data_IF_987483513346
#
_entry.id   IF_987483513346
#
_cell.length_a   1.000
_cell.length_b   1.000
_cell.length_c   1.000
_cell.angle_alpha   90.00
_cell.angle_beta   90.00
_cell.angle_gamma   90.00
#
_symmetry.space_group_name_H-M   'P 1'
#
loop_
_entity.id
_entity.type
_entity.pdbx_description
1 polymer ?
#
# COMPACT_ATOMS: atom_id res chain seq x y z
N UNK A 1 16.61 7.10 -9.98
CA UNK A 1 15.75 7.78 -8.50
C UNK A 1 15.33 5.91 -7.39
N UNK A 2 15.56 6.37 -6.06
CA UNK A 2 15.48 5.35 -5.45
C UNK A 2 13.75 5.38 -4.94
N UNK A 3 13.00 4.34 -4.69
CA UNK A 3 12.05 4.08 -4.48
C UNK A 3 11.82 4.49 -3.15
N UNK A 4 10.48 5.35 -2.18
CA UNK A 4 10.46 5.69 -0.87
C UNK A 4 10.91 4.41 0.06
N UNK A 5 10.60 3.05 -0.47
CA UNK A 5 10.96 1.72 0.47
C UNK A 5 12.19 1.37 0.24
N UNK A 6 12.84 1.67 -0.88
CA UNK A 6 14.23 1.19 -0.92
C UNK A 6 14.91 2.29 0.30
N UNK A 7 14.68 3.58 0.48
CA UNK A 7 15.45 3.76 1.92
C UNK A 7 14.58 3.64 3.08
N UNK A 8 13.88 3.06 3.01
CA UNK A 8 13.67 2.21 4.45
C UNK A 8 14.45 0.91 4.48
N UNK A 9 14.81 0.27 3.31
CA UNK A 9 15.69 -0.88 3.62
C UNK A 9 17.20 -0.40 3.82
N UNK A 10 17.53 0.60 3.25
CA UNK A 10 19.06 1.38 3.49
C UNK A 10 18.76 1.83 5.11
N UNK A 11 17.98 2.41 5.54
CA UNK A 11 17.67 2.41 7.04
C UNK A 11 18.17 0.92 7.88
N UNK A 12 17.33 0.31 7.57
CA UNK A 12 17.46 -1.12 8.36
C UNK A 12 18.96 -1.63 8.16
N UNK A 13 19.65 -1.36 6.91
CA UNK A 13 20.58 -1.95 7.14
C UNK A 13 21.94 -1.31 7.75
N UNK A 14 21.91 0.33 7.65
CA UNK A 14 22.83 0.97 8.51
C UNK A 14 22.47 0.81 9.94
N UNK A 15 21.22 0.77 10.54
CA UNK A 15 20.49 0.15 12.10
C UNK A 15 21.62 -0.96 12.52
N UNK A 16 22.58 -0.88 13.16
CA UNK A 16 23.39 -2.35 13.15
C UNK A 16 23.21 -3.01 14.52
N UNK A 17 23.02 -2.33 15.80
CA UNK A 17 22.58 -2.57 17.22
C UNK A 17 21.64 -2.18 18.33
N UNK A 18 21.18 -2.37 18.99
CA UNK A 18 20.01 -2.17 20.28
C UNK A 18 18.74 -2.27 19.76
N UNK A 19 17.72 -1.96 20.97
CA UNK A 19 16.11 -2.59 21.10
C UNK A 19 15.26 -1.74 19.90
N UNK A 20 15.87 -0.39 20.14
CA UNK A 20 15.66 0.90 18.75
C UNK A 20 15.29 0.21 17.15
N UNK A 21 16.87 -0.58 17.02
CA UNK A 21 16.79 -1.04 15.80
C UNK A 21 15.82 -2.18 15.80
N UNK A 22 15.83 -2.82 16.36
CA UNK A 22 14.90 -4.53 16.59
C UNK A 22 13.50 -4.05 16.09
N UNK A 23 13.12 -2.82 16.58
CA UNK A 23 11.66 -2.34 16.48
C UNK A 23 11.64 -1.26 15.30
N UNK A 24 12.59 -0.96 14.68
CA UNK A 24 12.56 -0.39 13.71
C UNK A 24 12.86 -1.38 11.97
N UNK A 25 13.22 -2.03 12.68
CA UNK A 25 13.62 -3.08 11.68
C UNK A 25 11.92 -4.07 11.34
N UNK A 26 11.54 -4.36 12.69
CA UNK A 26 9.89 -5.19 12.50
C UNK A 26 8.99 -4.50 11.69
N UNK A 27 9.25 -3.06 12.30
CA UNK A 27 8.33 -2.18 11.06
C UNK A 27 8.92 -2.40 9.89
N UNK A 28 10.06 -1.81 9.41
CA UNK A 28 10.03 -1.90 8.14
C UNK A 28 9.67 -3.31 7.42
N UNK A 29 9.82 -4.24 7.91
CA UNK A 29 9.27 -5.74 7.73
C UNK A 29 7.80 -5.86 7.14
N UNK A 30 7.09 -4.96 8.34
CA UNK A 30 5.91 -5.30 8.07
C UNK A 30 5.49 -4.16 7.10
N UNK A 31 6.14 -3.47 6.80
CA UNK A 31 5.88 -2.09 5.33
C UNK A 31 5.84 -3.18 4.11
N UNK A 32 7.04 -3.60 3.98
CA UNK A 32 7.67 -4.39 2.93
C UNK A 32 6.38 -5.59 2.74
N UNK A 33 6.03 -6.32 3.71
CA UNK A 33 5.15 -7.29 3.60
C UNK A 33 3.57 -6.76 3.39
N UNK A 34 2.96 -5.28 3.89
CA UNK A 34 2.20 -4.33 3.31
C UNK A 34 2.14 -4.10 1.42
N UNK A 35 3.92 -4.40 1.33
CA UNK A 35 3.35 -3.74 0.07
C UNK A 35 3.57 -4.70 -0.89
N UNK A 36 4.20 -6.07 -0.55
CA UNK A 36 3.74 -7.39 -0.99
C UNK A 36 2.13 -7.28 -1.43
N UNK A 37 1.46 -7.40 -0.35
CA UNK A 37 0.04 -7.20 -0.47
C UNK A 37 -0.39 -6.58 -1.35
N UNK A 38 0.27 -5.28 -1.31
CA UNK A 38 -0.56 -4.22 -2.90
C UNK A 38 -0.02 -5.10 -3.95
N UNK A 39 1.18 -5.22 -4.10
CA UNK A 39 1.68 -6.23 -5.25
C UNK A 39 0.30 -7.04 -5.93
N UNK A 40 0.17 -8.15 -4.85
CA UNK A 40 -1.06 -9.02 -5.21
C UNK A 40 -2.15 -8.35 -5.80
N UNK A 41 -2.81 -7.33 -4.67
CA UNK A 41 -3.71 -6.60 -5.32
C UNK A 41 -3.33 -5.80 -6.86
N UNK A 42 -2.48 -5.17 -7.09
CA UNK A 42 -2.29 -4.92 -8.29
C UNK A 42 -1.96 -5.37 -9.30
N UNK A 43 -1.74 -7.08 -9.41
CA UNK A 43 -1.32 -8.25 -10.43
C UNK A 43 -2.83 -8.43 -10.84
N UNK A 44 -3.63 -9.03 -9.54
CA UNK A 44 -5.03 -8.87 -10.01
C UNK A 44 -6.00 -8.24 -10.65
N UNK A 45 -6.23 -6.79 -9.96
CA UNK A 45 -6.84 -5.62 -10.30
C UNK A 45 -6.44 -5.67 -12.15
N UNK A 46 -5.35 -5.14 -12.18
CA UNK A 46 -4.78 -5.48 -13.88
C UNK A 46 -5.44 -6.19 -15.21
N UNK A 47 -5.06 -7.46 -14.01
CA UNK A 47 -5.16 -8.99 -14.92
C UNK A 47 -7.33 -8.49 -15.03
N UNK A 48 -7.93 -8.52 -14.17
CA UNK A 48 -8.96 -8.34 -14.31
C UNK A 48 -9.52 -7.35 -15.02
N UNK A 49 -9.69 -6.42 -14.87
CA UNK A 49 -9.63 -4.85 -15.50
C UNK A 49 -9.35 -5.21 -17.31
N UNK A 50 -8.07 -6.25 -17.72
CA UNK A 50 -7.93 -6.14 -19.01
C UNK A 50 -8.69 -6.86 -19.49
N UNK A 51 -8.60 -8.22 -18.80
CA UNK A 51 -9.38 -9.30 -19.26
C UNK A 51 -11.24 -9.05 -19.91
N UNK A 52 -11.90 -7.79 -18.94
CA UNK A 52 -13.41 -7.53 -19.09
C UNK A 52 -13.14 -6.00 -19.96
N UNK A 53 -12.47 -5.43 -20.74
CA UNK A 53 -12.16 -4.22 -21.24
C UNK A 53 -12.82 -3.15 -20.18
N UNK A 54 -13.10 -3.32 -19.14
CA UNK A 54 -13.68 -2.35 -17.79
C UNK A 54 -12.73 -1.12 -17.78
N UNK A 55 -12.05 -0.31 -19.21
CA UNK A 55 -11.20 0.52 -19.23
C UNK A 55 -11.76 1.77 -19.84
N UNK A 56 -11.61 2.87 -19.42
CA UNK A 56 -11.63 4.34 -19.89
C UNK A 56 -10.69 5.42 -19.96
N UNK A 57 -10.52 5.54 -20.97
CA UNK A 57 -9.10 6.63 -21.38
C UNK A 57 -9.82 8.05 -21.09
N UNK A 58 -9.02 9.08 -20.02
CA UNK A 58 -8.79 10.28 -19.78
C UNK A 58 -7.12 10.44 -19.78
N UNK A 59 -7.47 11.57 -20.70
CA UNK A 59 -6.15 12.17 -21.68
C UNK A 59 -4.85 11.65 -21.23
N UNK A 60 -3.89 11.70 -20.40
CA UNK A 60 -2.97 10.68 -19.99
C UNK A 60 -2.98 9.92 -18.57
N UNK A 61 -4.08 9.49 -18.29
CA UNK A 61 -4.54 8.27 -17.59
C UNK A 61 -5.23 7.21 -17.74
N UNK A 62 -5.35 6.10 -17.33
CA UNK A 62 -6.32 5.07 -17.93
C UNK A 62 -7.22 4.62 -16.65
N UNK A 63 -8.51 5.03 -16.19
CA UNK A 63 -9.57 4.60 -15.13
C UNK A 63 -10.14 3.19 -15.15
N UNK A 64 -9.43 1.91 -14.86
CA UNK A 64 -10.48 0.60 -15.09
C UNK A 64 -11.12 0.01 -13.63
N UNK A 65 -12.31 -0.20 -14.35
CA UNK A 65 -12.45 -0.86 -13.12
C UNK A 65 -12.55 -2.75 -13.30
N UNK A 66 -12.26 -3.30 -12.03
CA UNK A 66 -11.65 -4.77 -11.90
C UNK A 66 -13.08 -5.39 -12.19
N UNK A 67 -14.29 -4.67 -11.96
CA UNK A 67 -15.40 -5.74 -12.20
C UNK A 67 -15.68 -6.46 -10.65
N UNK A 68 -15.13 -6.71 -9.82
CA UNK A 68 -15.05 -6.74 -8.50
C UNK A 68 -14.81 -6.20 -7.56
N UNK A 69 -16.03 -6.34 -6.77
CA UNK A 69 -15.72 -6.31 -5.42
C UNK A 69 -15.62 -4.53 -5.04
N UNK A 70 -16.51 -3.99 -6.17
CA UNK A 70 -16.04 -2.22 -6.76
C UNK A 70 -14.89 -2.12 -6.06
N UNK A 71 -13.86 -2.63 -6.90
CA UNK A 71 -12.20 -2.42 -7.20
C UNK A 71 -12.68 -1.68 -8.29
N UNK A 72 -11.42 -0.52 -8.37
CA UNK A 72 -10.86 0.11 -9.39
C UNK A 72 -9.54 0.65 -9.03
N UNK A 73 -8.98 0.96 -10.41
CA UNK A 73 -7.76 1.40 -10.46
C UNK A 73 -7.27 2.25 -11.38
N UNK A 74 -6.32 3.19 -11.82
CA UNK A 74 -6.01 4.03 -12.41
C UNK A 74 -4.89 4.10 -12.43
N UNK A 75 -4.11 4.17 -13.48
CA UNK A 75 -2.26 4.68 -13.94
C UNK A 75 -2.45 5.70 -14.35
N UNK A 76 -1.74 6.74 -14.07
CA UNK A 76 -1.58 8.30 -14.28
C UNK A 76 -0.53 8.88 -14.31
N UNK A 77 0.47 8.75 -14.87
CA UNK A 77 1.71 9.37 -15.41
C UNK A 77 2.83 8.51 -14.39
N UNK A 78 2.59 7.07 -14.12
CA UNK A 78 3.27 6.08 -13.62
C UNK A 78 2.90 6.25 -12.06
N UNK A 79 2.22 7.23 -11.40
CA UNK A 79 1.49 6.62 -10.27
C UNK A 79 -0.41 5.56 -10.30
N UNK A 80 0.34 4.17 -9.91
CA UNK A 80 -0.81 3.12 -9.85
C UNK A 80 -1.28 3.84 -8.52
N UNK A 81 -2.96 3.89 -9.02
CA UNK A 81 -4.19 4.12 -7.51
C UNK A 81 -5.18 3.20 -7.79
N UNK A 82 -5.63 2.52 -6.71
CA UNK A 82 -6.11 1.66 -6.65
C UNK A 82 -7.32 2.41 -4.96
N UNK A 83 -8.52 1.90 -5.62
CA UNK A 83 -9.62 2.22 -4.51
C UNK A 83 -10.54 0.93 -4.67
N UNK A 84 -11.31 0.88 -3.40
CA UNK A 84 -12.12 -0.31 -3.36
C UNK A 84 -13.13 0.89 -2.51
N UNK A 85 -14.65 1.05 -2.78
CA UNK A 85 -15.52 1.31 -2.28
C UNK A 85 -16.66 0.08 -1.35
N UNK A 86 -17.26 0.81 -1.07
CA UNK A 86 -18.50 -0.21 -0.26
C UNK A 86 -18.07 -0.50 1.35
N UNK A 87 -18.00 -0.95 1.52
CA UNK A 87 -17.60 -2.07 2.56
C UNK A 87 -16.03 -2.34 2.33
N UNK A 88 -15.32 -1.84 3.79
CA UNK A 88 -14.10 -2.16 3.40
C UNK A 88 -13.50 -1.73 2.54
N UNK A 89 -14.10 -0.28 2.84
CA UNK A 89 -13.42 1.03 1.68
C UNK A 89 -11.58 1.19 2.02
N UNK A 90 -10.52 1.02 1.12
CA UNK A 90 -9.72 1.65 1.11
C UNK A 90 -8.55 2.03 -0.39
N UNK A 91 -8.03 2.61 -0.14
CA UNK A 91 -7.13 3.41 -1.31
C UNK A 91 -6.12 3.13 -0.88
N UNK A 92 -5.28 2.79 -2.25
CA UNK A 92 -3.44 2.50 -2.23
C UNK A 92 -2.91 3.09 -3.91
N UNK A 93 -2.05 4.41 -3.35
CA UNK A 93 -1.16 4.60 -4.09
C UNK A 93 -0.29 4.91 -4.07
N UNK A 94 0.92 4.19 -5.11
CA UNK A 94 2.14 3.80 -5.45
C UNK A 94 2.80 4.71 -6.86
N UNK A 95 3.60 5.07 -6.44
CA UNK A 95 4.34 5.59 -7.36
C UNK A 95 5.51 5.86 -7.45
N UNK A 96 6.84 6.24 -8.12
CA UNK A 96 7.94 6.51 -7.66
C UNK A 96 8.63 6.89 -6.85
N UNK A 97 8.13 8.10 -5.78
CA UNK A 97 8.42 9.14 -5.07
C UNK A 97 6.70 8.80 -3.77
N UNK A 98 6.26 7.92 -3.61
CA UNK A 98 5.29 7.68 -2.68
C UNK A 98 4.57 6.54 -2.83
N UNK A 99 4.54 5.87 -1.60
CA UNK A 99 3.93 4.25 -1.05
C UNK A 99 2.68 4.88 -0.03
N UNK A 100 1.41 5.03 -0.12
CA UNK A 100 0.49 5.20 0.74
C UNK A 100 -0.76 4.21 0.52
N UNK A 101 -1.43 3.36 1.56
CA UNK A 101 -2.39 2.61 1.78
C UNK A 101 -3.06 3.31 3.01
N UNK A 102 -4.44 3.86 2.78
CA UNK A 102 -5.56 4.15 3.42
C UNK A 102 -6.91 3.48 3.37
N UNK A 103 -7.49 4.11 4.90
CA UNK A 103 -9.03 3.42 4.85
C UNK A 103 -9.53 4.79 5.56
N UNK A 104 -10.55 5.17 5.88
CA UNK A 104 -11.64 5.88 6.90
C UNK A 104 -11.02 6.41 8.37
N UNK A 105 -9.96 5.68 8.70
CA UNK A 105 -9.51 5.48 10.23
C UNK A 105 -8.25 5.27 10.02
N UNK A 106 -7.54 4.98 9.16
CA UNK A 106 -6.08 4.33 9.01
C UNK A 106 -5.34 4.69 7.73
N UNK A 107 -4.12 4.88 8.34
CA UNK A 107 -3.15 5.11 7.22
C UNK A 107 -1.67 4.97 7.13
N UNK A 108 -1.00 5.06 6.32
CA UNK A 108 0.39 4.92 6.23
C UNK A 108 0.93 5.35 4.90
N UNK A 109 1.37 6.54 5.15
CA UNK A 109 2.38 6.83 3.78
C UNK A 109 4.05 6.87 4.14
N UNK A 110 4.72 6.48 3.24
CA UNK A 110 6.11 6.88 3.10
C UNK A 110 6.25 7.88 1.56
N UNK A 111 6.99 8.43 1.73
CA UNK A 111 7.45 9.44 0.87
C UNK A 111 9.45 9.59 0.76
N UNK A 112 9.71 9.74 -0.04
CA UNK A 112 10.99 9.61 -0.83
C UNK A 112 12.17 10.60 0.95
N UNK A 113 11.15 11.20 1.53
CA UNK A 113 11.84 11.91 2.89
C UNK A 113 11.25 11.99 4.30
N UNK A 114 10.10 11.31 4.02
CA UNK A 114 8.98 11.51 4.94
C UNK A 114 8.17 10.44 5.00
N UNK A 115 7.44 10.33 6.42
CA UNK A 115 6.17 9.74 6.62
C UNK A 115 5.28 10.16 7.33
N UNK A 116 4.04 9.61 7.23
CA UNK A 116 3.16 9.60 7.69
C UNK A 116 2.11 8.41 8.28
N UNK A 117 1.47 8.79 9.15
CA UNK A 117 0.93 7.44 9.83
C UNK A 117 -0.76 8.02 10.60
N UNK A 118 -1.45 7.14 10.83
CA UNK A 118 -2.85 7.62 11.19
C UNK A 118 -3.22 6.40 11.56
N UNK A 119 -3.85 6.91 12.63
CA UNK A 119 -4.36 5.40 13.55
C UNK A 119 -5.64 6.40 14.18
N UNK A 120 -7.36 6.02 13.55
CA UNK A 120 -8.42 7.10 14.26
C UNK A 120 -7.82 8.22 13.89
N UNK A 121 -8.10 9.21 14.59
CA UNK A 121 -8.19 11.11 14.75
C UNK A 121 -6.62 11.33 14.74
N UNK A 122 -5.81 10.03 15.63
CA UNK A 122 -4.18 10.73 15.81
C UNK A 122 -3.54 10.56 14.59
N UNK A 123 -2.65 11.59 13.95
CA UNK A 123 -1.61 11.57 12.94
C UNK A 123 -0.29 11.77 13.25
N UNK A 124 0.35 10.95 13.11
CA UNK A 124 1.93 11.60 13.70
C UNK A 124 2.61 11.79 12.15
N UNK A 125 3.58 12.12 11.76
CA UNK A 125 4.61 12.07 10.89
C UNK A 125 6.22 12.65 11.17
N UNK A 126 6.86 12.63 10.47
CA UNK A 126 8.62 12.51 10.56
C UNK A 126 9.46 12.76 9.54
N UNK A 127 10.66 12.78 9.35
CA UNK A 127 11.29 12.09 9.10
C UNK A 127 11.64 11.10 8.55
N UNK A 128 11.96 10.14 7.53
CA UNK A 128 12.85 8.71 7.61
C UNK A 128 14.19 8.99 7.69
N UNK A 129 14.24 8.88 9.23
CA UNK A 129 15.77 9.24 9.89
C UNK A 129 15.21 7.75 11.50
N UNK A 130 16.50 7.03 11.47
CA UNK A 130 16.40 5.88 12.57
C UNK A 130 15.67 7.02 13.56
N UNK A 131 15.99 7.85 14.15
CA UNK A 131 15.82 7.97 15.87
C UNK A 131 14.36 8.24 15.29
N UNK A 132 13.77 9.22 14.54
CA UNK A 132 12.38 9.94 14.52
C UNK A 132 11.46 8.04 14.43
N UNK A 133 11.75 6.83 12.88
CA UNK A 133 11.55 5.70 13.28
C UNK A 133 10.95 5.03 14.32
N UNK A 134 11.99 5.85 15.25
CA UNK A 134 12.39 4.71 16.54
C UNK A 134 11.50 4.38 17.51
N UNK A 135 11.07 6.32 17.80
CA UNK A 135 10.18 6.85 18.31
C UNK A 135 8.69 6.56 18.27
N UNK A 136 8.09 6.73 16.99
CA UNK A 136 6.90 6.34 16.38
C UNK A 136 6.78 5.08 15.71
N UNK A 137 7.68 4.40 15.87
CA UNK A 137 7.41 2.50 15.53
C UNK A 137 6.37 1.76 15.81
N UNK A 138 6.00 1.85 17.06
CA UNK A 138 5.10 1.75 17.71
C UNK A 138 3.70 2.14 17.24
N UNK A 139 3.29 3.50 16.56
CA UNK A 139 1.92 3.59 15.98
C UNK A 139 1.71 3.10 14.62
N UNK A 140 2.93 3.76 14.14
CA UNK A 140 3.28 3.03 12.56
C UNK A 140 2.26 1.35 12.33
N UNK A 141 3.42 0.56 13.14
CA UNK A 141 2.90 -0.88 13.39
C UNK A 141 1.21 -1.17 13.48
N UNK A 142 0.99 -0.35 14.68
CA UNK A 142 -0.43 -0.29 14.44
C UNK A 142 -1.56 -0.51 13.49
N UNK A 143 -1.01 0.84 12.78
CA UNK A 143 -1.94 1.64 11.45
C UNK A 143 -1.73 0.00 10.48
N UNK A 144 -0.43 -0.04 10.11
CA UNK A 144 0.33 -1.10 9.51
C UNK A 144 -1.14 -2.79 9.90
N UNK A 145 -0.78 -3.06 10.87
CA UNK A 145 -1.63 -4.47 11.57
C UNK A 145 -3.34 -4.37 11.44
N UNK A 146 -3.61 -3.08 11.06
CA UNK A 146 -5.00 -2.65 10.83
C UNK A 146 -5.96 -2.60 9.11
N UNK A 147 -4.34 -2.28 8.57
CA UNK A 147 -4.42 -2.22 7.12
C UNK A 147 -3.69 -3.71 6.05
N UNK A 148 -2.80 -4.16 6.67
CA UNK A 148 -1.98 -5.31 6.46
C UNK A 148 -3.37 -6.38 5.78
N UNK A 149 -4.31 -6.87 7.04
CA UNK A 149 -5.20 -7.66 7.04
C UNK A 149 -6.73 -7.46 5.64
N UNK A 150 -6.85 -6.01 6.02
CA UNK A 150 -7.61 -5.75 4.72
C UNK A 150 -6.93 -5.65 3.38
N UNK A 151 -6.37 -5.38 3.30
CA UNK A 151 -5.22 -5.42 1.90
C UNK A 151 -5.17 -6.78 1.58
N UNK A 152 -5.18 -7.88 2.17
CA UNK A 152 -4.59 -9.76 1.95
C UNK A 152 -6.45 -9.91 1.85
N UNK A 153 -7.45 -9.13 2.47
CA UNK A 153 -8.85 -9.94 2.47
C UNK A 153 -8.83 -9.55 1.04
N UNK A 154 -8.59 -8.01 0.63
CA UNK A 154 -8.82 -7.94 -0.98
C UNK A 154 -8.30 -8.73 -1.96
N UNK A 155 -6.97 -8.64 -1.72
CA UNK A 155 -6.69 -9.60 -2.76
C UNK A 155 -7.17 -11.09 -2.86
N UNK A 156 -7.65 -11.93 -1.60
CA UNK A 156 -7.94 -13.10 -1.75
C UNK A 156 -9.81 -12.80 -2.78
N UNK A 157 -9.90 -12.10 -1.96
CA UNK A 157 -11.47 -11.85 -3.07
C UNK A 157 -11.39 -11.63 -4.71
N UNK A 158 -10.44 -10.93 -4.79
CA UNK A 158 -10.26 -10.11 -6.41
C UNK A 158 -9.79 -11.44 -7.12
N UNK A 159 -8.43 -12.80 -6.15
CA UNK A 159 -8.12 -14.14 -6.75
C UNK A 159 -9.71 -15.18 -6.85
N UNK A 160 -9.71 -14.80 -5.81
CA UNK A 160 -11.88 -15.75 -5.81
C UNK A 160 -12.79 -15.04 -7.20
N UNK A 161 -12.46 -13.99 -7.02
CA UNK A 161 -13.63 -13.86 -8.22
C UNK A 161 -12.92 -13.63 -9.65
N UNK A 162 -11.60 -13.71 -10.01
CA UNK A 162 -10.85 -14.37 -11.21
C UNK A 162 -11.05 -15.92 -11.53
N UNK A 163 -10.72 -16.47 -10.52
CA UNK A 163 -10.84 -18.21 -10.59
C UNK A 163 -12.46 -18.35 -10.95
N UNK A 164 -13.56 -17.82 -9.94
CA UNK A 164 -15.24 -18.13 -10.40
C UNK A 164 -15.70 -17.54 -11.72
N UNK A 165 -14.41 -16.36 -12.09
CA UNK A 165 -14.99 -16.31 -13.68
C UNK A 165 -13.97 -16.87 -14.55
N UNK A 166 -13.12 -17.95 -14.60
CA UNK A 166 -12.37 -18.98 -15.29
C UNK A 166 -11.34 -17.80 -16.01
N UNK A 167 -10.97 -16.42 -15.17
CA UNK A 167 -9.67 -15.99 -15.90
C UNK A 167 -8.76 -16.58 -14.54
N UNK A 168 -7.17 -16.59 -15.68
CA UNK A 168 -5.95 -17.21 -14.96
C UNK A 168 -5.32 -15.79 -14.72
N UNK A 169 -5.39 -15.30 -13.50
CA UNK A 169 -4.43 -13.96 -12.92
C UNK A 169 -3.49 -15.01 -12.34
#
# INVERSE_FOLDING_TARGET
>A
MSSPLSKLEEISRTSRKGAASLQVSSMISEIMELNSAVDQVARYVECLASAKGGCTQLNEASLCSASCGETFYMNDAGLLKIWKVGSNALSIVRGSDTFLVSTKNFSVQIDQTSYRARLWSSTISGQLTQEQLAKDSQLILQAIRKLLPKVKTLAGSLSQCARSQGIKC
#
